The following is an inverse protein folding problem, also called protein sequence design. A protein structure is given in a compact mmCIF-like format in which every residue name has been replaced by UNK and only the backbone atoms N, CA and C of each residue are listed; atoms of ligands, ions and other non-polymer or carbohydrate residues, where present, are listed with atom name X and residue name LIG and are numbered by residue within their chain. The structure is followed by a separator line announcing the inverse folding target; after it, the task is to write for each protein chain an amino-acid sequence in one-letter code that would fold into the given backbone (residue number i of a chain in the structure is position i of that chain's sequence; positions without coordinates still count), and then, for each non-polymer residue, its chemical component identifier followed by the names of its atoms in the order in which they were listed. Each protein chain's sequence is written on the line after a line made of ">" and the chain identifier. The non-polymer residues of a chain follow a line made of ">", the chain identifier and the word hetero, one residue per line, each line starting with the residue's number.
data_IF_924340819247
#
_entry.id   IF_924340819247
#
_cell.length_a   1.000
_cell.length_b   1.000
_cell.length_c   1.000
_cell.angle_alpha   90.00
_cell.angle_beta   90.00
_cell.angle_gamma   90.00
#
_symmetry.space_group_name_H-M   'P 1'
#
loop_
_entity.id
_entity.type
_entity.pdbx_description
1 polymer ?
#
# COMPACT_ATOMS: atom_id res chain seq x y z
N UNK A 1 1.95 8.20 -5.98
CA UNK A 1 2.99 7.43 -5.32
C UNK A 1 3.50 7.06 -4.38
N UNK A 2 2.97 5.76 -4.44
CA UNK A 2 3.72 5.18 -2.58
C UNK A 2 4.96 4.35 -2.95
N UNK A 3 6.04 4.73 -1.98
CA UNK A 3 6.94 4.53 -1.73
C UNK A 3 7.21 3.72 -0.89
N UNK A 4 7.58 2.26 -0.60
CA UNK A 4 8.18 1.21 0.54
C UNK A 4 9.30 1.46 1.06
N UNK A 5 9.91 0.04 1.53
CA UNK A 5 11.48 0.54 1.70
C UNK A 5 11.97 -1.39 2.19
N UNK A 6 12.87 -1.02 2.74
CA UNK A 6 13.17 -2.49 3.22
C UNK A 6 12.39 -3.12 4.00
N UNK A 7 12.16 -4.08 3.33
CA UNK A 7 11.23 -5.25 3.84
C UNK A 7 12.20 -6.64 4.20
N UNK A 8 11.56 -7.34 4.89
CA UNK A 8 11.90 -8.95 5.15
C UNK A 8 11.82 -9.90 3.85
N UNK A 9 10.75 -9.49 2.88
CA UNK A 9 10.35 -10.39 1.37
C UNK A 9 11.16 -10.01 0.38
N UNK A 10 11.68 -8.65 0.28
CA UNK A 10 11.91 -7.86 -1.31
C UNK A 10 13.34 -7.64 -0.92
N UNK A 11 14.12 -7.66 -1.77
CA UNK A 11 15.36 -7.21 -2.33
C UNK A 11 15.19 -5.76 -2.46
N UNK A 12 15.73 -4.91 -1.37
CA UNK A 12 15.39 -3.24 -1.77
C UNK A 12 16.66 -2.58 -2.58
N UNK A 13 16.73 -2.18 -3.39
CA UNK A 13 17.95 -0.98 -3.67
C UNK A 13 17.32 0.09 -4.83
N UNK A 14 17.97 0.77 -4.41
CA UNK A 14 17.40 2.56 -4.59
C UNK A 14 17.18 3.07 -5.61
N UNK A 15 18.17 2.35 -6.58
CA UNK A 15 18.57 2.54 -7.99
C UNK A 15 17.42 2.52 -8.65
N UNK A 16 17.25 0.96 -8.60
CA UNK A 16 16.40 0.36 -9.35
C UNK A 16 14.99 0.99 -9.17
N UNK A 17 14.69 1.24 -7.72
CA UNK A 17 13.21 1.25 -7.69
C UNK A 17 13.50 2.97 -8.34
N UNK A 18 14.30 3.89 -8.08
CA UNK A 18 14.24 5.60 -8.52
C UNK A 18 13.92 5.15 -9.58
N UNK A 19 14.58 4.11 -11.18
CA UNK A 19 14.58 3.77 -11.91
C UNK A 19 13.24 3.92 -12.84
N UNK A 20 12.81 2.71 -11.98
CA UNK A 20 11.19 2.40 -12.25
C UNK A 20 10.40 4.06 -11.46
N UNK A 21 10.35 4.06 -11.06
CA UNK A 21 9.45 5.37 -10.43
C UNK A 21 9.73 6.51 -11.51
N UNK A 22 11.22 6.93 -12.12
CA UNK A 22 11.01 7.78 -13.10
C UNK A 22 10.51 7.53 -14.41
N UNK A 23 10.70 6.46 -14.87
CA UNK A 23 9.92 5.68 -15.90
C UNK A 23 8.46 5.85 -15.76
N UNK A 24 7.97 5.47 -14.65
CA UNK A 24 6.46 5.44 -14.92
C UNK A 24 5.99 6.73 -14.64
N UNK A 25 6.68 8.12 -14.44
CA UNK A 25 6.52 9.61 -14.32
C UNK A 25 6.79 10.48 -15.87
N UNK A 26 7.65 9.78 -16.35
CA UNK A 26 7.72 10.52 -17.88
C UNK A 26 7.11 9.74 -18.85
N UNK A 27 6.71 8.63 -18.51
CA UNK A 27 5.40 8.26 -19.38
C UNK A 27 3.68 8.05 -19.28
N UNK A 28 4.04 9.13 -18.35
CA UNK A 28 2.58 10.10 -17.59
C UNK A 28 2.94 11.35 -17.33
N UNK A 29 2.53 12.40 -18.09
CA UNK A 29 2.30 13.69 -17.79
C UNK A 29 1.26 14.40 -16.44
N UNK A 30 0.75 13.17 -15.59
CA UNK A 30 -0.13 13.44 -14.81
C UNK A 30 0.33 14.22 -13.54
N UNK A 31 0.20 14.98 -12.69
CA UNK A 31 0.64 15.60 -11.47
C UNK A 31 0.93 14.31 -10.59
N UNK A 32 2.02 14.07 -10.25
CA UNK A 32 2.62 13.38 -9.13
C UNK A 32 3.19 13.72 -7.76
N UNK A 33 2.15 13.10 -6.85
CA UNK A 33 2.58 13.07 -5.06
C UNK A 33 3.67 12.17 -5.19
N UNK A 34 4.61 11.82 -4.11
CA UNK A 34 5.20 11.04 -3.88
C UNK A 34 5.31 10.48 -2.31
N UNK A 35 4.64 9.69 -2.09
CA UNK A 35 4.69 9.43 -0.07
C UNK A 35 5.79 8.64 -0.07
N UNK A 36 6.82 8.75 0.58
CA UNK A 36 7.34 7.59 1.22
C UNK A 36 6.97 7.15 2.52
N UNK A 37 7.92 6.03 2.95
CA UNK A 37 7.53 5.54 4.31
C UNK A 37 8.78 5.58 5.32
N UNK A 38 8.47 5.49 6.98
CA UNK A 38 9.67 5.47 7.47
C UNK A 38 10.67 4.59 7.16
N UNK A 39 10.27 3.49 6.56
CA UNK A 39 11.30 2.67 6.03
C UNK A 39 12.06 2.38 4.13
N UNK A 40 11.71 3.74 3.85
CA UNK A 40 12.00 4.40 2.77
C UNK A 40 13.64 4.57 3.24
N UNK A 41 14.89 3.92 2.18
CA UNK A 41 16.45 4.48 2.23
C UNK A 41 16.41 6.10 1.69
N UNK A 42 17.38 6.95 2.76
CA UNK A 42 17.67 8.33 3.09
C UNK A 42 18.23 8.76 1.04
N UNK A 43 18.76 7.36 0.12
CA UNK A 43 19.68 7.46 -0.69
C UNK A 43 18.41 7.72 -1.71
N UNK A 44 17.33 6.96 -1.69
CA UNK A 44 16.08 7.21 -2.61
C UNK A 44 15.79 8.63 -3.36
N UNK A 45 15.32 9.34 -2.76
CA UNK A 45 15.07 10.56 -2.97
C UNK A 45 16.26 11.25 -3.63
N UNK A 46 17.55 11.33 -2.77
CA UNK A 46 18.72 11.83 -4.17
C UNK A 46 18.62 10.50 -5.38
N UNK A 47 18.57 10.01 -5.35
CA UNK A 47 18.38 9.07 -6.57
C UNK A 47 17.30 9.28 -7.45
N UNK A 48 16.09 9.35 -7.09
CA UNK A 48 14.85 10.08 -7.67
C UNK A 48 14.86 11.12 -8.48
N UNK A 49 15.67 12.62 -7.44
CA UNK A 49 15.42 13.95 -8.21
C UNK A 49 16.98 13.63 -8.87
N UNK A 50 18.06 12.95 -9.48
CA UNK A 50 18.49 12.78 -10.53
C UNK A 50 17.83 12.98 -11.83
N UNK A 51 16.57 12.58 -12.18
CA UNK A 51 16.33 12.84 -13.39
C UNK A 51 15.05 13.95 -13.30
N UNK A 52 15.60 14.78 -14.52
CA UNK A 52 14.45 16.13 -14.76
C UNK A 52 12.91 16.11 -14.60
N UNK A 53 12.45 14.95 -15.19
CA UNK A 53 11.07 14.99 -14.37
C UNK A 53 10.49 14.62 -13.51
N UNK A 54 11.24 14.26 -12.26
CA UNK A 54 11.44 14.13 -11.07
C UNK A 54 11.91 14.93 -9.84
N UNK A 55 13.18 16.04 -10.53
CA UNK A 55 13.64 16.71 -9.69
C UNK A 55 12.85 17.59 -9.10
N UNK A 56 11.91 18.17 -9.32
CA UNK A 56 10.72 19.47 -8.57
C UNK A 56 9.61 19.01 -8.07
N UNK A 57 9.56 17.35 -7.88
CA UNK A 57 8.82 16.75 -7.24
C UNK A 57 8.65 16.67 -5.43
N UNK A 58 8.15 17.10 -4.64
CA UNK A 58 8.15 16.92 -3.53
C UNK A 58 7.95 15.53 -3.22
N UNK A 59 8.82 15.16 -1.94
CA UNK A 59 8.22 13.76 -1.66
C UNK A 59 8.57 13.42 -0.46
N UNK A 60 7.87 12.91 0.66
CA UNK A 60 7.57 12.83 1.71
C UNK A 60 7.07 11.63 2.63
N UNK A 61 7.17 11.47 4.04
CA UNK A 61 6.01 11.00 4.38
C UNK A 61 4.99 11.98 5.17
N UNK A 62 3.55 11.60 4.28
CA UNK A 62 2.63 12.37 4.70
C UNK A 62 1.44 11.49 6.11
N UNK A 63 0.54 12.51 6.61
CA UNK A 63 -0.02 11.88 7.31
C UNK A 63 -1.63 11.26 6.43
N UNK A 64 -1.91 10.10 7.29
CA UNK A 64 -2.20 9.04 6.91
C UNK A 64 -4.11 9.27 6.30
N UNK A 65 -4.58 10.62 6.71
CA UNK A 65 -5.99 11.47 6.31
C UNK A 65 -5.51 11.71 4.91
N UNK A 66 -4.25 12.75 4.90
CA UNK A 66 -4.23 13.39 3.45
C UNK A 66 -3.95 11.88 2.45
N UNK A 67 -3.00 11.35 2.95
CA UNK A 67 -2.34 10.39 1.85
C UNK A 67 -4.01 9.88 1.60
N UNK A 68 -5.19 9.32 2.46
CA UNK A 68 -6.15 8.74 1.81
C UNK A 68 -6.59 9.82 0.90
N UNK A 69 -6.58 10.76 1.29
CA UNK A 69 -7.87 11.88 0.11
C UNK A 69 -7.06 12.09 -0.85
N UNK A 70 -5.58 12.06 -1.02
CA UNK A 70 -5.13 12.18 -2.47
C UNK A 70 -5.34 10.72 -3.17
N UNK A 71 -5.10 9.45 -2.88
CA UNK A 71 -5.75 8.26 -3.44
C UNK A 71 -7.15 8.39 -3.58
N UNK A 72 -7.98 8.72 -2.80
CA UNK A 72 -9.18 8.38 -3.52
C UNK A 72 -9.67 9.77 -4.41
N UNK A 73 -8.48 10.41 -4.90
CA UNK A 73 -8.68 11.58 -6.08
C UNK A 73 -7.60 11.24 -7.27
N UNK A 74 -7.48 10.12 -6.86
CA UNK A 74 -6.01 9.56 -8.20
C UNK A 74 -6.75 9.07 -9.28
N UNK A 75 -6.08 9.28 -10.50
CA UNK A 75 -6.57 8.47 -11.31
C UNK A 75 -5.82 7.67 -11.70
N UNK A 76 -4.99 7.73 -11.02
CA UNK A 76 -3.75 6.55 -10.83
C UNK A 76 -2.59 6.49 -10.01
N UNK A 77 -2.22 5.38 -9.51
CA UNK A 77 -1.05 4.86 -7.98
C UNK A 77 -0.33 4.08 -8.82
N UNK A 78 1.31 4.25 -8.37
CA UNK A 78 2.18 3.69 -8.76
C UNK A 78 2.30 2.79 -7.27
N UNK A 79 2.72 2.09 -6.43
CA UNK A 79 2.99 1.35 -5.77
C UNK A 79 3.76 0.13 -5.91
N UNK A 80 5.46 0.10 -4.47
CA UNK A 80 6.30 -0.63 -4.45
C UNK A 80 5.48 -1.65 -3.55
N UNK A 81 5.66 -2.72 -4.47
CA UNK A 81 5.62 -4.26 -4.32
C UNK A 81 5.92 -5.12 -2.83
N UNK A 82 6.60 -4.13 -1.83
CA UNK A 82 7.31 -4.50 -0.55
C UNK A 82 6.13 -4.57 0.39
N UNK A 83 4.90 -3.30 0.29
CA UNK A 83 3.52 -3.76 1.57
C UNK A 83 2.23 -4.43 0.87
N UNK A 84 1.97 -5.24 1.30
CA UNK A 84 0.55 -5.84 0.88
C UNK A 84 -0.66 -5.04 1.30
N UNK A 85 -0.74 -3.62 2.48
CA UNK A 85 -1.54 -3.00 2.63
C UNK A 85 -1.49 -1.96 1.80
N UNK A 86 -0.51 -1.30 1.32
CA UNK A 86 -0.21 0.01 0.63
C UNK A 86 -0.66 -0.73 -0.87
N UNK A 87 -0.53 -1.97 -1.71
CA UNK A 87 -1.22 -2.52 -2.30
C UNK A 87 -2.41 -2.60 -2.31
N UNK A 88 -2.86 -3.09 -1.32
CA UNK A 88 -4.84 -3.44 -1.10
C UNK A 88 -5.31 -2.11 -0.73
N UNK A 89 -5.00 -1.13 -0.77
CA UNK A 89 -5.77 0.39 -0.42
C UNK A 89 -5.64 1.07 -1.87
N UNK A 90 -4.22 0.72 -2.45
CA UNK A 90 -3.86 1.29 -3.84
C UNK A 90 -5.58 0.53 -4.65
N UNK A 91 -5.42 -0.84 -4.84
CA UNK A 91 -6.14 -1.73 -5.40
C UNK A 91 -8.07 -0.89 -5.05
N UNK A 92 -7.95 -0.85 -4.16
CA UNK A 92 -9.78 -0.29 -3.51
C UNK A 92 -9.41 1.17 -4.18
N UNK A 93 -8.53 1.95 -4.43
CA UNK A 93 -9.08 3.51 -4.61
C UNK A 93 -9.82 3.01 -5.41
N UNK A 94 -10.18 2.48 -6.46
CA UNK A 94 -10.44 2.86 -8.10
C UNK A 94 -9.54 3.33 -9.01
N UNK A 95 -8.14 3.63 -8.68
CA UNK A 95 -7.51 4.26 -9.48
C UNK A 95 -6.37 3.02 -10.20
N UNK A 96 -6.05 3.23 -11.66
CA UNK A 96 -5.28 2.71 -12.36
C UNK A 96 -4.20 2.30 -11.71
N UNK A 97 -3.73 1.09 -11.21
CA UNK A 97 -2.82 0.53 -10.53
C UNK A 97 -1.54 0.59 -11.27
N UNK A 98 -0.17 0.95 -11.06
CA UNK A 98 1.00 0.29 -11.50
C UNK A 98 1.54 0.04 -10.18
N UNK A 99 2.73 -1.14 -10.31
CA UNK A 99 3.53 -1.89 -9.99
C UNK A 99 4.65 -1.84 -9.68
N UNK A 100 5.56 -1.44 -8.76
CA UNK A 100 7.15 -0.77 -8.34
C UNK A 100 8.00 -2.35 -8.19
N UNK A 101 8.52 -2.93 -9.54
CA UNK A 101 8.82 -4.40 -8.28
C UNK A 101 10.20 -4.43 -8.29
N UNK A 102 10.38 -5.34 -6.69
CA UNK A 102 11.63 -5.60 -6.46
C UNK A 102 11.98 -7.21 -6.42
N UNK A 103 13.10 -7.87 -6.79
CA UNK A 103 13.54 -9.36 -6.20
C UNK A 103 13.10 -9.82 -5.13
N UNK A 104 12.65 -10.81 -5.19
CA UNK A 104 11.78 -11.27 -4.10
C UNK A 104 13.19 -12.23 -3.37
N UNK A 105 13.53 -11.73 -2.00
CA UNK A 105 14.32 -12.31 -1.08
C UNK A 105 13.91 -14.11 -0.86
N UNK A 106 12.31 -14.26 -0.71
CA UNK A 106 12.17 -15.48 -0.33
C UNK A 106 10.75 -15.57 -0.25
N UNK A 107 10.30 -16.90 -0.59
CA UNK A 107 8.70 -17.22 -1.00
C UNK A 107 7.87 -16.89 0.25
N UNK A 108 6.91 -16.12 0.64
CA UNK A 108 5.96 -15.77 1.74
C UNK A 108 4.66 -15.62 1.52
N UNK A 109 3.89 -15.34 2.19
CA UNK A 109 2.59 -15.31 1.94
C UNK A 109 2.08 -14.10 1.35
N UNK A 110 3.19 -13.09 1.33
CA UNK A 110 2.74 -11.36 0.68
C UNK A 110 3.08 -11.75 -0.61
N UNK A 111 4.10 -12.74 -0.91
CA UNK A 111 4.77 -12.87 -2.87
C UNK A 111 3.58 -13.91 -3.14
N UNK A 112 3.24 -14.69 -2.77
CA UNK A 112 2.34 -15.51 -3.41
C UNK A 112 0.87 -14.61 -3.74
N UNK A 113 0.63 -14.01 -2.58
CA UNK A 113 -0.97 -13.21 -3.01
C UNK A 113 -0.65 -11.74 -4.15
N UNK A 114 0.46 -10.85 -3.98
CA UNK A 114 1.17 -10.57 -5.17
C UNK A 114 1.01 -11.00 -6.59
N UNK A 115 1.42 -12.73 -6.52
CA UNK A 115 1.29 -13.35 -7.81
C UNK A 115 -0.12 -13.82 -8.00
N UNK A 116 -1.11 -13.79 -7.05
CA UNK A 116 -2.56 -14.12 -7.31
C UNK A 116 -2.85 -12.76 -8.36
N UNK A 117 -2.21 -11.45 -7.64
CA UNK A 117 -3.55 -10.15 -8.02
C UNK A 117 -2.06 -9.77 -9.07
N UNK A 118 -1.13 -10.26 -9.76
CA UNK A 118 -0.95 -10.08 -10.80
C UNK A 118 -1.29 -11.22 -12.20
N UNK A 119 -1.18 -12.18 -11.56
CA UNK A 119 -2.49 -13.05 -12.14
C UNK A 119 -3.60 -12.64 -12.90
N UNK A 120 -4.44 -12.14 -11.53
CA UNK A 120 -5.35 -11.44 -11.94
C UNK A 120 -5.59 -10.40 -13.11
N UNK A 121 -4.62 -9.88 -13.33
CA UNK A 121 -4.33 -8.34 -14.11
C UNK A 121 -4.88 -7.29 -13.55
N UNK A 122 -4.56 -7.05 -11.83
CA UNK A 122 -5.46 -6.15 -11.37
C UNK A 122 -4.09 -4.94 -10.92
N UNK A 123 -3.17 -5.19 -11.82
CA UNK A 123 -2.10 -4.07 -11.89
C UNK A 123 -1.93 -3.47 -13.73
N UNK A 124 -1.40 -2.52 -13.86
CA UNK A 124 -0.93 -2.50 -15.10
C UNK A 124 0.21 -2.38 -15.75
N UNK A 125 0.54 -2.96 -16.97
CA UNK A 125 1.29 -3.92 -17.35
C UNK A 125 2.23 -2.54 -17.78
N UNK A 126 3.82 -2.84 -17.16
CA UNK A 126 4.54 -1.99 -17.71
C UNK A 126 5.58 -2.33 -18.79
N UNK A 127 4.82 -2.32 -19.94
CA UNK A 127 5.47 -2.77 -20.80
C UNK A 127 5.95 -1.63 -21.78
N UNK A 128 7.27 -1.86 -21.91
CA UNK A 128 7.98 -1.29 -22.91
C UNK A 128 7.33 -1.76 -24.41
N UNK A 129 6.85 -0.50 -24.48
CA UNK A 129 5.68 0.04 -25.81
C UNK A 129 4.35 -0.59 -25.55
N UNK A 130 3.03 0.33 -25.77
CA UNK A 130 1.72 -0.21 -26.29
C UNK A 130 1.66 -1.32 -26.24
N UNK A 131 0.45 -2.25 -24.92
CA UNK A 131 -0.35 -2.24 -25.32
C UNK A 131 -1.22 -1.45 -24.28
N UNK A 132 -2.86 -1.17 -24.81
CA UNK A 132 -4.05 -0.63 -23.91
C UNK A 132 -4.55 -1.33 -23.49
N UNK A 133 -4.48 -1.72 -22.41
CA UNK A 133 -5.15 -3.11 -20.96
C UNK A 133 -6.10 -2.30 -20.71
N UNK A 134 -7.21 -2.67 -21.07
CA UNK A 134 -8.63 -1.87 -20.80
C UNK A 134 -9.30 -2.93 -19.38
N UNK A 135 -8.72 -2.23 -18.54
CA UNK A 135 -9.24 -2.25 -17.29
C UNK A 135 -10.53 -3.27 -17.35
N UNK A 136 -11.35 -4.37 -16.97
CA UNK A 136 -12.39 -4.80 -16.80
C UNK A 136 -12.95 -3.62 -15.35
N UNK A 137 -13.78 -3.01 -15.62
CA UNK A 137 -14.24 -2.22 -14.50
C UNK A 137 -14.86 -2.66 -13.67
N UNK A 138 -13.52 -3.01 -11.84
CA UNK A 138 -13.98 -3.78 -10.92
C UNK A 138 -14.68 -3.56 -10.12
N UNK A 139 -16.09 -3.99 -9.89
CA UNK A 139 -16.74 -3.61 -8.59
C UNK A 139 -16.04 -2.47 -7.37
N UNK A 140 -15.96 -1.80 -6.99
CA UNK A 140 -15.07 -1.08 -6.27
C UNK A 140 -15.43 -1.82 -4.35
N UNK A 141 -15.89 -2.92 -4.53
CA UNK A 141 -15.78 -3.74 -3.31
C UNK A 141 -14.13 -3.78 -2.60
N UNK A 142 -13.60 -3.03 -1.69
CA UNK A 142 -12.27 -3.07 -1.10
C UNK A 142 -12.60 -3.80 -0.09
N UNK A 143 -11.32 -4.86 -0.29
CA UNK A 143 -10.96 -6.17 1.20
C UNK A 143 -11.23 -5.90 1.87
N UNK A 144 -11.25 -4.66 2.63
CA UNK A 144 -11.87 -4.04 4.00
C UNK A 144 -13.20 -4.45 4.05
N UNK A 145 -14.31 -3.93 2.70
CA UNK A 145 -15.30 -4.07 2.67
C UNK A 145 -16.12 -5.76 2.66
N UNK A 146 -14.96 -6.55 2.13
CA UNK A 146 -15.53 -7.69 2.08
C UNK A 146 -15.40 -8.50 3.32
N UNK A 147 -14.07 -7.48 4.14
CA UNK A 147 -13.99 -8.72 5.13
C UNK A 147 -15.27 -8.08 6.10
N UNK A 148 -15.70 -7.19 6.08
CA UNK A 148 -17.32 -6.28 6.85
C UNK A 148 -18.28 -6.88 6.49
N UNK A 149 -18.50 -7.33 5.21
CA UNK A 149 -19.93 -8.10 4.82
C UNK A 149 -19.74 -9.61 5.43
N UNK A 150 -18.30 -10.17 5.67
CA UNK A 150 -18.26 -11.79 5.90
C UNK A 150 -18.42 -11.77 7.62
N UNK A 151 -17.68 -10.32 8.23
CA UNK A 151 -18.11 -10.56 9.28
C UNK A 151 -19.67 -10.12 9.66
N UNK A 152 -20.48 -9.74 9.31
CA UNK A 152 -21.29 -9.65 9.41
C UNK A 152 -22.58 -10.85 9.38
N UNK A 153 -22.04 -11.56 7.96
CA UNK A 153 -22.49 -13.19 7.97
C UNK A 153 -22.42 -13.81 9.39
N UNK A 154 -21.09 -14.03 9.91
CA UNK A 154 -20.46 -14.45 11.06
C UNK A 154 -20.99 -14.30 12.28
N UNK A 155 -21.23 -12.87 12.83
CA UNK A 155 -21.97 -12.29 13.28
C UNK A 155 -23.31 -12.78 14.08
N UNK A 156 -24.38 -13.44 13.61
CA UNK A 156 -25.35 -13.74 13.83
C UNK A 156 -25.19 -15.25 14.53
N UNK A 157 -23.91 -15.94 14.01
CA UNK A 157 -23.79 -17.73 14.41
C UNK A 157 -22.48 -17.39 15.60
N UNK A 158 -22.00 -16.22 15.91
CA UNK A 158 -20.98 -16.29 17.05
C UNK A 158 -22.10 -15.87 18.68
N UNK A 159 -21.46 -16.79 19.68
CA UNK A 159 -22.11 -16.61 20.91
C UNK A 159 -21.54 -15.72 21.47
N UNK A 160 -22.42 -14.51 22.18
CA UNK A 160 -22.34 -13.72 23.14
C UNK A 160 -21.46 -14.12 23.86
N UNK A 161 -19.86 -12.76 23.56
CA UNK A 161 -18.69 -12.90 24.07
C UNK A 161 -19.54 -12.17 25.30
N UNK A 162 -19.47 -13.02 26.37
CA UNK A 162 -19.56 -12.18 28.16
C UNK A 162 -18.05 -11.00 28.07
N UNK A 163 -18.47 -10.13 27.97
CA UNK A 163 -17.72 -8.94 28.29
C UNK A 163 -17.67 -9.25 30.23
N UNK A 164 -17.18 -10.09 30.16
CA UNK A 164 -16.00 -10.25 32.03
C UNK A 164 -15.34 -8.58 32.76
N UNK A 165 -16.61 -7.84 32.65
CA UNK A 165 -16.24 -6.73 33.45
C UNK A 165 -15.90 -7.12 34.52
N UNK A 166 -14.40 -7.29 34.42
CA UNK A 166 -13.40 -7.31 35.76
C UNK A 166 -13.61 -6.17 36.39
N UNK A 167 -14.50 -6.13 38.11
CA UNK A 167 -14.72 -5.17 38.99
C UNK A 167 -13.48 -5.00 39.56
N UNK A 168 -13.18 -3.83 39.77
CA UNK A 168 -11.50 -3.82 40.04
C UNK A 168 -11.97 -3.39 41.83
N UNK A 169 -11.23 -4.50 42.64
CA UNK A 169 -11.79 -4.54 44.27
C UNK A 169 -11.35 -3.20 44.58
N UNK A 170 -12.51 -2.58 45.12
CA UNK A 170 -12.34 -1.29 46.09
C UNK A 170 -11.17 -1.73 47.55
N UNK A 171 -9.98 -1.53 47.79
CA UNK A 171 -9.18 -2.05 49.01
C UNK A 171 -9.57 -1.64 50.15
N UNK A 172 -10.18 -1.92 50.97
CA UNK A 172 -11.05 -1.30 52.31
C UNK A 172 -9.51 -1.24 53.06
N UNK A 173 -9.35 0.26 53.48
CA UNK A 173 -9.08 1.19 54.81
C UNK A 173 -8.32 0.15 55.97
N UNK A 174 -7.37 0.83 56.01
CA UNK A 174 -6.90 0.13 57.84
C UNK A 174 -5.74 -0.87 57.86
N UNK A 175 -5.18 -1.00 58.60
CA UNK A 175 -4.20 0.06 59.93
C UNK A 175 -2.87 -0.54 60.56
N UNK A 176 -2.50 -0.68 61.29
CA UNK A 176 -1.27 0.46 61.87
C UNK A 176 -0.12 0.67 62.61
N UNK A 177 0.65 1.41 62.77
CA UNK A 177 1.68 1.14 63.33
C UNK A 177 2.23 3.06 64.08
#
# INVERSE_FOLDING_TARGET
>A
MLIGGNSRHFDWDSRTVARQAQRIIEQNSAQWTIATSRRTPPDFLQLLHEHPATAALSAGILPASELLSLMNTAGRIAVTCDSMSMISESLSSGAAVSLIRMPLRKSSRISRELCRLIRAGRFLEQSTEQLTLTLPAQNPVSESDRCAAFLDQLLPSLPEIRTQTAAYPTALSGAPA
#
